data_IF_876990244367
#
_entry.id   IF_876990244367
#
_cell.length_a   1.000
_cell.length_b   1.000
_cell.length_c   1.000
_cell.angle_alpha   90.00
_cell.angle_beta   90.00
_cell.angle_gamma   90.00
#
_symmetry.space_group_name_H-M   'P 1'
#
loop_
_entity.id
_entity.type
_entity.pdbx_description
1 polymer ?
#
# COMPACT_ATOMS: atom_id res chain seq x y z
N UNK A 1 16.96 27.36 1.70
CA UNK A 1 17.63 25.86 1.21
C UNK A 1 17.30 25.04 2.24
N UNK A 2 16.61 23.77 1.81
CA UNK A 2 16.18 22.62 2.74
C UNK A 2 17.55 21.76 2.26
N UNK A 3 18.15 21.39 3.43
CA UNK A 3 18.49 20.26 3.59
C UNK A 3 18.77 18.98 3.11
N UNK A 4 18.99 18.81 2.32
CA UNK A 4 18.81 16.91 1.99
C UNK A 4 19.37 16.39 2.86
N UNK A 5 18.26 15.39 3.66
CA UNK A 5 18.38 15.04 4.27
C UNK A 5 19.18 13.72 3.80
N UNK A 6 20.36 13.48 4.05
CA UNK A 6 21.35 12.13 3.64
C UNK A 6 20.35 10.91 3.97
N UNK A 7 19.82 10.35 3.28
CA UNK A 7 19.53 8.50 3.41
C UNK A 7 20.70 8.02 4.18
N UNK A 8 20.60 7.38 5.15
CA UNK A 8 21.14 6.88 5.93
C UNK A 8 20.69 5.00 5.95
N UNK A 9 21.37 4.23 5.75
CA UNK A 9 21.40 3.02 6.08
C UNK A 9 21.97 2.07 7.06
N UNK A 10 20.52 1.57 8.00
CA UNK A 10 21.75 0.18 9.12
C UNK A 10 21.80 -0.89 8.70
N UNK A 11 22.77 -1.63 8.30
CA UNK A 11 22.76 -2.90 7.37
C UNK A 11 23.11 -3.90 8.56
N UNK A 12 22.61 -5.12 8.39
CA UNK A 12 22.66 -6.32 9.30
C UNK A 12 23.79 -7.12 7.92
N UNK A 13 25.06 -7.02 9.04
CA UNK A 13 26.03 -7.95 7.89
C UNK A 13 25.86 -9.25 7.68
N UNK A 14 26.03 -9.68 6.57
CA UNK A 14 26.13 -11.07 6.21
C UNK A 14 27.02 -11.90 6.63
N UNK A 15 26.12 -13.49 7.60
CA UNK A 15 27.13 -13.94 8.69
C UNK A 15 26.76 -13.55 10.19
N UNK A 16 26.28 -12.56 10.51
CA UNK A 16 25.47 -11.90 11.74
C UNK A 16 24.51 -12.40 11.75
N UNK A 17 23.67 -13.38 13.47
CA UNK A 17 22.51 -13.94 13.29
C UNK A 17 21.55 -12.50 13.27
N UNK A 18 20.31 -12.91 12.59
CA UNK A 18 19.46 -12.05 12.43
C UNK A 18 19.02 -11.30 14.02
N UNK A 19 18.55 -10.11 13.47
CA UNK A 19 18.53 -9.02 14.47
C UNK A 19 17.37 -8.98 15.67
N UNK A 20 17.08 -8.51 16.82
CA UNK A 20 16.14 -8.36 17.22
C UNK A 20 14.74 -7.78 17.07
N UNK A 21 14.85 -6.88 16.03
CA UNK A 21 14.40 -6.05 15.26
C UNK A 21 13.20 -6.65 13.98
N UNK A 22 13.69 -8.09 13.91
CA UNK A 22 13.75 -9.00 12.73
C UNK A 22 14.55 -8.85 11.42
N UNK A 23 15.40 -7.75 11.31
CA UNK A 23 16.41 -7.88 10.36
C UNK A 23 17.15 -9.15 10.36
N UNK A 24 17.18 -9.53 9.11
CA UNK A 24 17.67 -10.56 8.57
C UNK A 24 19.17 -10.17 8.11
N UNK A 25 19.95 -11.41 7.96
CA UNK A 25 21.34 -10.82 7.81
C UNK A 25 21.47 -11.16 6.30
N UNK A 26 22.36 -9.62 5.89
CA UNK A 26 22.75 -9.62 4.36
C UNK A 26 21.36 -8.26 3.92
N UNK A 27 20.75 -7.94 5.31
CA UNK A 27 19.61 -7.54 5.03
C UNK A 27 19.95 -5.48 5.37
N UNK A 28 19.50 -4.19 4.32
CA UNK A 28 19.21 -3.10 5.13
C UNK A 28 18.14 -2.49 5.44
N UNK A 29 18.03 -1.61 6.75
CA UNK A 29 16.82 -0.95 6.48
C UNK A 29 17.32 0.37 6.16
N UNK A 30 16.60 1.58 5.56
CA UNK A 30 16.43 2.62 5.48
C UNK A 30 16.32 3.56 6.87
N UNK A 31 16.71 4.40 7.53
CA UNK A 31 16.18 5.70 8.30
C UNK A 31 14.64 5.58 8.10
N UNK A 32 13.71 6.04 9.03
CA UNK A 32 12.57 5.60 8.27
C UNK A 32 12.27 7.76 8.25
N UNK A 33 11.67 7.40 6.84
CA UNK A 33 10.85 8.50 5.93
C UNK A 33 9.30 9.29 6.58
N UNK A 34 9.00 9.88 7.47
CA UNK A 34 7.67 9.92 8.18
C UNK A 34 6.97 8.73 8.45
N UNK A 35 8.06 8.11 9.10
CA UNK A 35 7.42 6.50 9.49
C UNK A 35 7.20 5.17 9.14
N UNK A 36 7.45 5.95 7.75
CA UNK A 36 7.99 4.64 6.63
C UNK A 36 9.17 4.12 6.66
N UNK A 37 9.77 2.96 6.77
CA UNK A 37 10.95 2.50 6.64
C UNK A 37 10.67 1.71 5.59
N UNK A 38 11.84 1.52 4.91
CA UNK A 38 12.63 0.56 3.40
C UNK A 38 13.59 -0.83 4.04
N UNK A 39 12.88 -1.71 4.11
CA UNK A 39 13.86 -2.86 4.40
C UNK A 39 14.14 -3.57 3.28
N UNK A 40 15.31 -3.67 3.08
CA UNK A 40 16.25 -4.05 1.68
C UNK A 40 17.29 -5.07 1.48
N UNK A 41 17.24 -6.32 0.77
CA UNK A 41 18.55 -6.46 0.54
C UNK A 41 19.07 -5.98 -1.38
N UNK A 42 20.19 -6.74 -1.46
CA UNK A 42 20.55 -6.75 -3.20
C UNK A 42 19.30 -6.96 -4.07
N UNK A 43 18.47 -7.24 -3.95
CA UNK A 43 17.50 -7.92 -4.90
C UNK A 43 15.91 -7.31 -4.76
N UNK A 44 15.49 -7.39 -3.35
CA UNK A 44 14.46 -7.29 -2.82
C UNK A 44 13.96 -6.30 -1.62
N UNK A 45 13.17 -5.36 -2.30
CA UNK A 45 12.95 -4.89 -0.66
C UNK A 45 11.42 -4.81 0.02
N UNK A 46 11.03 -4.32 1.11
CA UNK A 46 9.83 -4.64 1.37
C UNK A 46 9.75 -3.08 2.22
N UNK A 47 8.62 -2.30 1.92
CA UNK A 47 7.88 -1.04 3.02
C UNK A 47 7.23 -1.59 4.26
N UNK A 48 7.60 -0.77 5.24
CA UNK A 48 6.83 -1.35 6.39
C UNK A 48 6.37 0.16 7.26
N UNK A 49 5.30 0.77 7.43
CA UNK A 49 4.66 1.65 8.43
C UNK A 49 4.82 1.55 9.43
N UNK A 50 5.63 2.13 10.51
CA UNK A 50 5.99 1.87 11.90
C UNK A 50 4.95 2.21 12.68
N UNK A 51 3.81 3.16 12.19
CA UNK A 51 2.78 3.72 12.94
C UNK A 51 1.53 4.37 11.84
N UNK A 52 0.36 4.67 11.61
CA UNK A 52 -0.36 5.25 10.95
C UNK A 52 -0.46 6.59 11.40
N UNK A 53 -0.10 7.66 10.45
CA UNK A 53 0.08 8.94 10.23
C UNK A 53 -1.49 9.34 11.52
N UNK A 54 -1.75 10.99 12.24
CA UNK A 54 -3.05 10.79 13.01
C UNK A 54 -4.41 10.88 12.00
N UNK A 55 -3.77 11.10 10.29
CA UNK A 55 -4.69 11.37 9.20
C UNK A 55 -5.13 10.66 8.23
N UNK A 56 -4.42 9.61 8.02
CA UNK A 56 -5.02 8.62 7.05
C UNK A 56 -4.21 7.64 7.78
N UNK A 57 -5.17 6.00 7.27
CA UNK A 57 -4.63 4.55 7.65
C UNK A 57 -4.11 4.22 6.56
N UNK A 58 -3.96 5.56 5.08
CA UNK A 58 -2.89 4.85 4.00
C UNK A 58 -1.87 5.94 3.84
N UNK A 59 -0.73 5.56 3.74
CA UNK A 59 0.05 6.33 3.08
C UNK A 59 0.77 6.11 1.58
N UNK A 60 0.84 7.43 1.10
CA UNK A 60 1.60 6.86 -0.91
C UNK A 60 2.98 7.25 -0.42
N UNK A 61 3.60 6.49 -0.77
CA UNK A 61 5.27 6.56 -0.54
C UNK A 61 6.02 6.65 -1.95
N UNK A 62 6.74 7.14 -2.23
CA UNK A 62 7.62 7.38 -3.24
C UNK A 62 8.86 6.73 -3.39
N UNK A 63 9.16 6.02 -4.11
CA UNK A 63 10.12 5.05 -4.34
C UNK A 63 11.20 5.50 -5.37
N UNK A 64 12.33 5.92 -5.26
CA UNK A 64 13.49 6.42 -6.19
C UNK A 64 14.45 5.13 -6.51
N UNK A 65 14.38 4.96 -7.68
CA UNK A 65 15.43 3.42 -7.92
C UNK A 65 16.35 4.38 -9.26
N UNK A 66 17.70 4.62 -8.57
CA UNK A 66 18.96 4.96 -9.91
C UNK A 66 19.70 3.59 -10.14
N UNK A 67 19.20 3.33 -11.85
CA UNK A 67 20.47 2.17 -12.65
C UNK A 67 21.85 2.26 -12.28
N UNK A 68 22.21 1.90 -12.72
CA UNK A 68 23.58 1.43 -12.47
C UNK A 68 24.25 2.11 -13.73
N UNK A 69 23.36 2.70 -15.11
CA UNK A 69 23.79 3.68 -15.30
C UNK A 69 23.36 4.99 -15.46
N UNK A 70 22.97 5.14 -13.98
CA UNK A 70 22.80 6.71 -13.45
C UNK A 70 20.75 6.98 -13.55
N UNK A 71 20.12 6.10 -14.58
CA UNK A 71 19.12 6.34 -15.41
C UNK A 71 17.93 6.60 -13.48
N UNK A 72 17.13 7.49 -13.50
CA UNK A 72 16.73 7.73 -11.98
C UNK A 72 14.73 6.95 -12.63
N UNK A 73 14.47 6.55 -11.93
CA UNK A 73 12.70 5.82 -12.28
C UNK A 73 12.49 5.81 -10.94
N UNK A 74 11.17 7.03 -11.16
CA UNK A 74 10.15 7.37 -9.33
C UNK A 74 8.58 5.96 -9.53
N UNK A 75 8.50 5.40 -8.56
CA UNK A 75 7.53 4.74 -8.18
C UNK A 75 6.50 4.68 -6.91
N UNK A 76 5.40 4.98 -7.51
CA UNK A 76 4.59 5.33 -6.31
C UNK A 76 3.52 3.78 -5.88
N UNK A 77 4.14 3.78 -4.15
CA UNK A 77 3.43 2.77 -3.41
C UNK A 77 2.78 3.15 -2.51
N UNK A 78 1.14 2.07 -2.18
CA UNK A 78 0.45 2.66 -1.58
C UNK A 78 0.86 1.61 -0.39
N UNK A 79 1.02 2.24 0.74
CA UNK A 79 1.32 1.03 2.08
C UNK A 79 -0.12 1.89 3.23
N UNK A 80 -0.54 0.79 3.93
CA UNK A 80 -1.18 0.39 5.22
C UNK A 80 -0.78 0.71 6.21
N UNK A 81 -0.85 1.04 7.49
CA UNK A 81 -0.40 1.05 8.97
C UNK A 81 -0.50 -0.80 9.39
N UNK A 82 -1.08 -1.38 9.34
CA UNK A 82 -1.30 -2.82 10.16
C UNK A 82 -1.10 -4.00 9.00
N UNK A 83 -0.63 -4.05 7.95
CA UNK A 83 -0.14 -5.19 7.23
C UNK A 83 1.26 -4.28 6.89
N UNK A 84 2.32 -6.42 7.18
CA UNK A 84 3.03 -6.49 6.00
C UNK A 84 3.34 -6.41 4.65
N UNK A 85 4.30 -5.51 3.52
CA UNK A 85 4.21 -5.59 2.14
C UNK A 85 4.54 -7.39 1.77
N UNK A 86 4.41 -7.48 0.71
CA UNK A 86 5.10 -8.59 0.41
C UNK A 86 6.83 -7.78 -0.43
N UNK A 87 7.42 -8.59 -0.85
CA UNK A 87 8.59 -8.12 -0.96
C UNK A 87 8.94 -7.71 -2.61
N UNK A 88 9.28 -6.55 -3.07
CA UNK A 88 8.80 -5.97 -3.98
C UNK A 88 10.42 -6.42 -4.73
N UNK A 89 10.94 -7.08 -6.17
CA UNK A 89 11.53 -7.38 -6.42
C UNK A 89 12.27 -5.60 -7.36
N UNK A 90 13.78 -4.74 -6.90
CA UNK A 90 14.31 -3.76 -7.04
C UNK A 90 15.24 -3.78 -8.14
N UNK A 91 16.33 -4.87 -8.17
CA UNK A 91 17.35 -5.55 -8.63
C UNK A 91 17.41 -6.83 -9.39
N UNK A 92 17.82 -6.95 -10.68
CA UNK A 92 18.27 -8.54 -11.62
C UNK A 92 19.23 -8.07 -12.22
N UNK A 93 19.86 -9.13 -12.32
CA UNK A 93 20.86 -9.62 -13.19
C UNK A 93 22.18 -8.61 -12.98
N UNK A 94 22.42 -7.97 -13.55
CA UNK A 94 23.43 -7.40 -13.10
C UNK A 94 23.97 -5.70 -12.55
N UNK A 95 22.51 -5.34 -12.57
CA UNK A 95 22.50 -3.81 -11.84
C UNK A 95 22.98 -3.61 -11.00
N UNK A 96 23.63 -2.46 -10.65
CA UNK A 96 24.00 -2.45 -9.54
C UNK A 96 23.83 -0.76 -9.03
N UNK A 97 22.20 -0.59 -9.08
CA UNK A 97 21.66 0.78 -9.18
C UNK A 97 21.84 0.54 -7.56
N UNK A 98 20.77 1.82 -7.17
CA UNK A 98 20.26 2.17 -5.95
C UNK A 98 18.91 2.30 -5.60
N UNK A 99 18.02 2.05 -4.59
CA UNK A 99 16.76 2.22 -4.38
C UNK A 99 16.69 3.27 -2.79
N UNK A 100 15.95 3.62 -2.53
CA UNK A 100 15.73 5.09 -1.39
C UNK A 100 13.91 5.22 -1.32
N UNK A 101 13.48 5.34 -0.42
CA UNK A 101 12.12 6.26 -0.19
C UNK A 101 12.61 7.56 -0.69
N UNK A 102 11.82 8.56 -0.91
CA UNK A 102 11.55 10.10 -1.15
C UNK A 102 10.85 10.91 -0.62
N UNK A 103 9.73 10.14 -0.62
CA UNK A 103 9.03 11.31 -0.17
C UNK A 103 7.19 10.14 0.61
N UNK A 104 6.89 10.80 1.76
CA UNK A 104 5.76 9.78 1.91
C UNK A 104 4.77 10.86 2.07
N UNK A 105 3.11 10.57 1.67
CA UNK A 105 2.19 11.49 1.97
C UNK A 105 1.11 10.93 2.23
N UNK A 106 0.47 11.84 3.16
CA UNK A 106 -1.07 10.84 3.54
C UNK A 106 -1.74 10.72 2.20
N UNK A 107 -2.49 9.54 1.95
CA UNK A 107 -3.40 9.47 1.12
C UNK A 107 -4.54 10.07 1.27
N UNK A 108 -5.05 11.10 0.64
CA UNK A 108 -6.17 12.37 0.44
C UNK A 108 -7.35 11.32 0.91
N UNK A 109 -8.25 11.76 2.03
CA UNK A 109 -9.53 10.82 2.69
C UNK A 109 -10.28 10.87 1.81
N UNK A 110 -10.36 11.52 1.00
CA UNK A 110 -11.26 11.93 -0.40
C UNK A 110 -10.61 11.79 -1.61
N UNK A 111 -11.01 11.45 -2.72
CA UNK A 111 -10.65 11.44 -3.95
C UNK A 111 -10.15 10.49 -4.72
N UNK A 112 -9.88 10.12 -6.45
CA UNK A 112 -9.65 8.74 -6.76
C UNK A 112 -8.19 8.98 -6.05
N UNK A 113 -7.85 7.53 -5.70
CA UNK A 113 -6.83 6.84 -6.43
C UNK A 113 -6.90 5.90 -7.29
N UNK A 114 -6.12 5.73 -8.12
CA UNK A 114 -5.58 4.95 -9.37
C UNK A 114 -6.30 3.58 -9.91
N UNK A 115 -6.90 3.03 -8.42
CA UNK A 115 -7.45 1.58 -8.44
C UNK A 115 -9.02 1.78 -8.48
N UNK A 116 -9.81 2.88 -8.94
CA UNK A 116 -11.68 3.38 -8.62
C UNK A 116 -11.91 1.98 -9.45
N UNK A 117 -11.61 2.37 -10.91
CA UNK A 117 -11.78 1.77 -11.78
C UNK A 117 -12.26 -0.01 -11.95
N UNK A 118 -11.17 -0.52 -11.45
CA UNK A 118 -11.28 -1.78 -11.06
C UNK A 118 -11.83 -2.95 -9.58
N UNK A 119 -12.45 -1.94 -9.07
CA UNK A 119 -13.53 -2.14 -8.25
C UNK A 119 -14.80 -2.27 -8.26
N UNK A 120 -15.81 -3.10 -7.93
CA UNK A 120 -17.17 -3.12 -8.12
C UNK A 120 -17.43 -2.77 -6.93
N UNK A 121 -19.25 -2.55 -6.48
CA UNK A 121 -19.99 -2.69 -5.27
C UNK A 121 -20.76 -3.09 -5.64
N UNK A 122 -21.30 -4.60 -5.39
CA UNK A 122 -22.34 -5.03 -5.62
C UNK A 122 -23.30 -5.21 -4.54
N UNK A 123 -25.14 -5.24 -4.69
CA UNK A 123 -25.68 -5.67 -3.63
C UNK A 123 -25.95 -7.36 -3.93
N UNK A 124 -25.65 -7.99 -2.91
CA UNK A 124 -25.85 -9.49 -2.66
C UNK A 124 -27.12 -9.47 -1.84
N UNK A 125 -27.69 -9.98 -2.49
CA UNK A 125 -29.91 -10.34 -2.00
C UNK A 125 -29.58 -12.01 -1.08
N UNK A 126 -29.49 -11.73 -0.32
CA UNK A 126 -29.63 -13.44 0.98
C UNK A 126 -30.76 -13.34 1.69
N UNK A 127 -31.47 -14.67 1.65
CA UNK A 127 -32.55 -15.00 2.14
C UNK A 127 -32.77 -14.56 3.30
N UNK A 128 -34.08 -13.56 3.49
CA UNK A 128 -34.69 -13.36 4.81
C UNK A 128 -34.39 -11.67 4.69
N UNK A 129 -34.37 -10.97 3.39
CA UNK A 129 -34.23 -9.92 3.03
C UNK A 129 -33.14 -9.12 3.40
N UNK A 130 -31.91 -9.84 3.71
CA UNK A 130 -30.81 -9.07 4.23
C UNK A 130 -30.15 -8.53 2.69
N UNK A 131 -29.71 -7.42 3.12
CA UNK A 131 -28.75 -6.80 1.50
C UNK A 131 -27.34 -6.83 2.11
N UNK A 132 -26.56 -7.71 1.45
CA UNK A 132 -25.35 -7.20 1.82
C UNK A 132 -24.28 -6.19 0.82
N UNK A 133 -23.46 -5.32 1.12
CA UNK A 133 -22.47 -4.56 -0.07
C UNK A 133 -21.55 -5.45 -0.28
N UNK A 134 -21.01 -5.99 -1.25
CA UNK A 134 -19.92 -6.77 -1.59
C UNK A 134 -18.95 -5.63 -2.31
N UNK A 135 -17.70 -5.36 -2.32
CA UNK A 135 -16.84 -4.79 -2.88
C UNK A 135 -15.86 -5.94 -3.53
N UNK A 136 -15.82 -5.63 -4.60
CA UNK A 136 -15.36 -7.04 -5.56
C UNK A 136 -14.07 -6.03 -6.57
N UNK A 137 -12.73 -6.69 -6.18
CA UNK A 137 -11.83 -6.00 -7.08
C UNK A 137 -11.40 -7.16 -8.27
N UNK A 138 -11.47 -6.39 -9.23
CA UNK A 138 -11.42 -6.78 -10.48
C UNK A 138 -9.81 -7.09 -10.91
N UNK A 139 -9.17 -6.66 -10.33
CA UNK A 139 -6.95 -6.58 -10.24
C UNK A 139 -7.09 -7.90 -9.73
N UNK A 140 -5.47 -8.36 -10.52
CA UNK A 140 -4.97 -9.63 -10.04
C UNK A 140 -3.74 -8.59 -8.87
N UNK A 141 -3.68 -7.38 -8.81
CA UNK A 141 -3.16 -7.13 -7.85
C UNK A 141 -3.96 -6.87 -6.24
N UNK A 142 -3.37 -6.36 -5.35
CA UNK A 142 -3.83 -5.87 -4.12
C UNK A 142 -4.56 -4.72 -4.22
N UNK A 143 -6.03 -4.16 -4.23
CA UNK A 143 -6.30 -2.77 -3.90
C UNK A 143 -6.76 -2.63 -2.22
N UNK A 144 -6.02 -1.75 -2.34
CA UNK A 144 -6.47 -0.61 -0.72
C UNK A 144 -7.92 0.21 -1.14
N UNK A 145 -8.85 0.19 -0.51
CA UNK A 145 -10.09 0.51 -0.55
C UNK A 145 -10.59 1.50 0.73
N UNK A 146 -10.26 2.81 0.92
CA UNK A 146 -11.59 3.45 2.27
C UNK A 146 -12.69 3.30 1.69
N UNK A 147 -13.70 2.64 2.16
CA UNK A 147 -15.32 2.89 2.19
C UNK A 147 -15.97 3.91 3.04
N UNK A 148 -16.13 4.92 2.76
CA UNK A 148 -17.66 5.76 4.03
C UNK A 148 -18.78 5.24 3.75
N UNK A 149 -19.42 4.83 4.41
CA UNK A 149 -20.97 4.74 4.15
C UNK A 149 -21.99 5.47 5.12
N UNK A 150 -22.57 6.13 4.42
CA UNK A 150 -23.82 6.64 4.97
C UNK A 150 -25.21 6.22 4.91
N UNK A 151 -25.44 5.51 6.14
CA UNK A 151 -27.30 5.30 6.54
C UNK A 151 -27.82 6.30 6.71
N UNK A 152 -28.94 6.59 6.13
CA UNK A 152 -30.05 7.44 6.44
C UNK A 152 -30.73 6.94 7.54
N UNK A 153 -30.58 8.58 8.65
CA UNK A 153 -30.68 8.01 9.69
C UNK A 153 -29.80 8.16 11.08
N UNK A 154 -28.79 7.49 10.94
CA UNK A 154 -27.84 7.27 11.61
C UNK A 154 -26.34 8.16 11.99
N UNK A 155 -26.06 9.50 12.68
CA UNK A 155 -24.91 10.20 11.99
C UNK A 155 -23.77 9.68 12.24
N UNK A 156 -23.46 7.86 12.55
CA UNK A 156 -21.83 7.59 12.68
C UNK A 156 -21.99 7.23 11.57
N UNK A 157 -20.65 8.06 10.78
CA UNK A 157 -20.47 7.27 9.68
C UNK A 157 -19.50 6.35 9.58
N UNK A 158 -19.79 5.13 9.23
CA UNK A 158 -18.88 3.95 9.03
C UNK A 158 -17.85 4.16 8.18
N UNK A 159 -16.51 4.29 8.45
CA UNK A 159 -15.30 4.60 7.15
C UNK A 159 -14.76 2.97 8.08
N UNK A 160 -14.61 2.39 6.44
CA UNK A 160 -13.74 1.39 6.93
C UNK A 160 -12.25 1.10 5.51
N UNK A 161 -11.79 0.76 6.43
CA UNK A 161 -10.43 0.17 5.08
C UNK A 161 -10.38 -1.11 4.91
N UNK A 162 -10.59 -1.48 3.69
CA UNK A 162 -10.63 -2.42 3.15
C UNK A 162 -9.73 -2.70 2.10
N UNK A 163 -8.77 -3.82 2.83
CA UNK A 163 -7.56 -4.06 1.90
C UNK A 163 -8.29 -5.75 1.12
N UNK A 164 -8.42 -5.73 -0.73
CA UNK A 164 -8.73 -6.83 -0.97
C UNK A 164 -7.49 -6.79 -1.50
N UNK A 165 -7.41 -8.41 -1.51
CA UNK A 165 -6.74 -8.97 -2.54
C UNK A 165 -6.67 -9.77 -3.77
N UNK A 166 -6.16 -9.56 -5.20
CA UNK A 166 -6.55 -10.09 -6.05
C UNK A 166 -7.95 -9.99 -6.28
N UNK A 167 -8.42 -11.16 -7.28
CA UNK A 167 -10.25 -11.21 -7.83
C UNK A 167 -10.79 -11.67 -6.53
N UNK A 168 -10.62 -11.41 -5.45
CA UNK A 168 -11.52 -11.59 -4.21
C UNK A 168 -12.20 -10.51 -4.09
N UNK A 169 -13.42 -10.94 -2.95
CA UNK A 169 -14.81 -10.21 -2.79
C UNK A 169 -14.47 -9.86 -1.38
N UNK A 170 -15.38 -8.95 -0.77
CA UNK A 170 -15.16 -8.42 0.81
C UNK A 170 -16.52 -7.64 0.87
N UNK A 171 -17.00 -8.28 2.07
CA UNK A 171 -18.24 -8.28 3.02
C UNK A 171 -18.03 -6.39 3.26
N UNK A 172 -18.78 -5.36 3.04
CA UNK A 172 -18.56 -4.31 3.71
C UNK A 172 -19.71 -4.02 4.79
N UNK A 173 -20.72 -4.33 4.78
CA UNK A 173 -22.05 -4.31 5.58
C UNK A 173 -22.38 -5.40 5.40
N UNK A 174 -23.60 -6.15 6.65
CA UNK A 174 -24.40 -6.84 6.61
C UNK A 174 -26.32 -5.64 7.42
N UNK A 175 -26.92 -4.96 6.30
CA UNK A 175 -27.65 -4.11 6.13
C UNK A 175 -28.84 -4.82 6.10
N UNK A 176 -29.75 -4.52 6.90
CA UNK A 176 -31.09 -5.15 7.11
C UNK A 176 -32.24 -4.21 6.33
N UNK A 177 -31.77 -4.23 4.90
CA UNK A 177 -32.95 -3.05 4.48
C UNK A 177 -32.80 -1.56 3.98
N UNK A 178 -31.49 -1.00 4.60
CA UNK A 178 -31.13 0.29 4.73
C UNK A 178 -30.58 0.88 3.19
N UNK A 179 -31.09 1.93 3.01
CA UNK A 179 -30.86 2.58 1.84
C UNK A 179 -29.09 3.29 2.53
N UNK A 180 -27.76 2.90 1.63
CA UNK A 180 -27.01 3.32 2.11
C UNK A 180 -26.13 4.27 0.74
N UNK A 181 -25.97 5.55 0.77
CA UNK A 181 -25.16 5.89 0.36
C UNK A 181 -23.40 5.59 0.50
N UNK A 182 -22.56 5.21 -0.82
CA UNK A 182 -21.11 4.55 -0.59
C UNK A 182 -20.74 5.96 -1.51
N UNK A 183 -19.09 6.58 -0.91
CA UNK A 183 -18.21 6.76 -1.30
C UNK A 183 -16.72 5.91 -0.65
N UNK A 184 -16.42 5.73 -1.78
CA UNK A 184 -15.32 5.13 -1.88
C UNK A 184 -14.11 5.64 -2.88
N UNK A 185 -13.09 5.38 -2.19
CA UNK A 185 -11.06 5.37 -2.60
C UNK A 185 -10.87 4.31 -2.98
N UNK A 186 -9.71 3.61 -3.66
CA UNK A 186 -8.88 2.11 -4.21
C UNK A 186 -7.72 2.77 -4.69
N UNK A 187 -6.42 2.23 -4.00
CA UNK A 187 -5.16 2.50 -4.60
C UNK A 187 -4.68 0.98 -4.81
N UNK A 188 -3.84 0.87 -5.52
CA UNK A 188 -3.65 -0.55 -6.00
C UNK A 188 -1.96 -0.06 -5.72
N UNK A 189 -1.86 -1.80 -5.47
CA UNK A 189 -0.26 -2.13 -5.24
C UNK A 189 0.17 -2.68 -6.27
N UNK A 190 0.35 -1.57 -7.11
CA UNK A 190 0.41 -1.92 -8.94
C UNK A 190 1.78 -2.97 -8.97
N UNK A 191 2.88 -3.20 -8.19
CA UNK A 191 4.01 -4.23 -8.24
C UNK A 191 4.75 -5.13 -7.33
N UNK A 192 4.79 -6.01 -7.77
CA UNK A 192 5.77 -6.52 -6.80
C UNK A 192 7.35 -6.84 -7.38
N UNK A 193 7.25 -6.28 -9.07
CA UNK A 193 8.42 -6.42 -9.57
C UNK A 193 8.69 -4.89 -10.51
N UNK A 194 9.84 -3.97 -10.47
CA UNK A 194 9.98 -3.07 -11.00
C UNK A 194 10.49 -3.22 -12.19
N UNK A 195 10.73 -4.02 -12.86
CA UNK A 195 11.43 -4.44 -14.27
C UNK A 195 10.15 -4.97 -15.08
N UNK A 196 8.82 -5.16 -14.68
CA UNK A 196 7.88 -5.55 -15.67
C UNK A 196 7.39 -4.07 -16.02
N UNK A 197 7.10 -4.34 -17.49
CA UNK A 197 6.75 -3.11 -18.01
C UNK A 197 5.28 -2.37 -17.92
N UNK A 198 5.41 -0.57 -17.33
CA UNK A 198 4.54 0.07 -17.09
C UNK A 198 2.68 -0.07 -17.70
N UNK A 199 1.73 -0.37 -17.28
CA UNK A 199 0.74 -0.59 -17.95
C UNK A 199 0.28 1.13 -18.70
N UNK A 200 -0.02 2.19 -19.54
CA UNK A 200 0.17 2.69 -20.56
C UNK A 200 -0.86 3.50 -19.59
#
# INVERSE_FOLDING_TARGET
MAIAESVSWDCNPIGSPTRSDGLLPGWCIQTATDGVTMWCDKRVFVLKLQSAPPKSQFVRVRVQRTLGTDRVENFDFVVEARRDYGPVTWCAGTDTGSIKVTAVEPCAMKGALDAVHKLEIVDDHRAGGLIIKELINHSPHYVFASVEMDTSGNPSKLAAAVVIAGFQRRDLIDAFGLQTTNRWQAAEYLRADLYGPWPP
#
